data_IF_684486860133
#
_entry.id   IF_684486860133
#
_cell.length_a   1.000
_cell.length_b   1.000
_cell.length_c   1.000
_cell.angle_alpha   90.00
_cell.angle_beta   90.00
_cell.angle_gamma   90.00
#
_symmetry.space_group_name_H-M   'P 1'
#
loop_
_entity.id
_entity.type
_entity.pdbx_description
1 polymer ?
#
# COMPACT_ATOMS: atom_id res chain seq x y z
N UNK A 1 -11.72 12.70 6.42
CA UNK A 1 -10.48 12.08 7.64
C UNK A 1 -10.33 10.77 7.23
N UNK A 2 -11.44 9.44 7.41
CA UNK A 2 -10.77 8.51 7.32
C UNK A 2 -10.09 8.04 5.93
N UNK A 3 -10.03 8.35 4.62
CA UNK A 3 -9.61 8.19 3.62
C UNK A 3 -8.20 8.77 3.49
N UNK A 4 -8.29 10.10 4.08
CA UNK A 4 -6.84 10.51 4.53
C UNK A 4 -5.97 9.87 4.85
N UNK A 5 -6.27 9.09 6.51
CA UNK A 5 -5.48 7.78 7.03
C UNK A 5 -4.87 6.86 6.10
N UNK A 6 -6.11 6.24 5.58
CA UNK A 6 -6.12 4.87 4.44
C UNK A 6 -4.70 5.74 3.52
N UNK A 7 -4.82 6.64 2.85
CA UNK A 7 -4.17 7.04 1.96
C UNK A 7 -2.26 7.16 2.95
N UNK A 8 -2.48 7.87 3.88
CA UNK A 8 -1.35 8.12 4.55
C UNK A 8 -0.17 6.60 4.75
N UNK A 9 -1.33 5.76 5.68
CA UNK A 9 -1.13 4.25 5.67
C UNK A 9 -0.56 3.63 4.83
N UNK A 10 -1.02 3.64 3.35
CA UNK A 10 -0.59 2.99 2.45
C UNK A 10 0.99 3.40 1.90
N UNK A 11 1.27 5.08 1.84
CA UNK A 11 2.66 5.39 1.74
C UNK A 11 3.56 4.57 2.65
N UNK A 12 3.19 4.96 3.80
CA UNK A 12 3.87 4.56 4.94
C UNK A 12 4.75 3.13 5.14
N UNK A 13 3.38 2.20 4.52
CA UNK A 13 3.75 0.87 4.55
C UNK A 13 4.39 0.46 3.28
N UNK A 14 4.53 1.10 2.15
CA UNK A 14 5.13 0.66 1.00
C UNK A 14 6.53 1.18 1.35
N UNK A 15 6.81 2.48 1.95
CA UNK A 15 7.93 2.93 2.16
C UNK A 15 8.77 2.16 3.12
N UNK A 16 8.32 1.39 4.39
CA UNK A 16 8.82 0.46 5.23
C UNK A 16 9.21 -0.32 4.72
N UNK A 17 8.29 -1.21 3.69
CA UNK A 17 8.66 -2.45 3.26
C UNK A 17 10.03 -2.35 1.73
N UNK A 18 9.95 -0.98 1.54
CA UNK A 18 10.62 -0.95 0.26
C UNK A 18 12.28 -0.99 1.26
N UNK A 19 12.42 -0.07 2.01
CA UNK A 19 13.56 0.18 2.55
C UNK A 19 14.06 -0.99 3.36
N UNK A 20 13.06 -1.74 4.30
CA UNK A 20 13.59 -2.81 4.62
C UNK A 20 14.11 -4.07 4.15
N UNK A 21 13.69 -4.26 2.83
CA UNK A 21 14.26 -5.25 1.71
C UNK A 21 15.57 -4.76 0.92
N UNK A 22 15.62 -2.89 0.68
CA UNK A 22 16.53 -2.54 0.17
C UNK A 22 17.95 -2.38 1.02
N UNK A 23 17.85 -2.12 2.29
CA UNK A 23 18.74 -2.92 3.76
C UNK A 23 19.32 -4.40 3.30
N UNK A 24 18.58 -5.43 3.56
CA UNK A 24 19.05 -6.94 3.07
C UNK A 24 19.62 -6.89 2.26
N UNK A 25 18.98 -6.10 0.73
CA UNK A 25 20.35 -6.04 -0.28
C UNK A 25 21.11 -5.21 -0.35
N UNK A 26 21.70 -4.28 0.17
CA UNK A 26 22.89 -3.56 0.35
C UNK A 26 23.75 -3.93 1.43
N UNK A 27 23.43 -5.27 2.73
CA UNK A 27 24.37 -5.76 3.59
C UNK A 27 24.71 -7.12 2.44
N UNK A 28 23.86 -7.74 1.82
CA UNK A 28 24.37 -8.53 0.86
C UNK A 28 23.58 -9.96 1.99
N UNK A 29 23.05 -9.46 3.06
CA UNK A 29 22.18 -10.58 3.35
C UNK A 29 21.18 -11.72 2.85
N UNK A 30 20.45 -11.19 1.61
CA UNK A 30 19.71 -11.86 0.69
C UNK A 30 20.48 -12.99 0.39
N UNK A 31 21.97 -12.36 -0.25
CA UNK A 31 22.70 -13.30 -1.23
C UNK A 31 23.12 -14.96 -0.06
N UNK A 32 23.05 -14.52 1.17
CA UNK A 32 23.85 -15.56 1.96
C UNK A 32 22.28 -16.18 2.78
N UNK A 33 21.17 -15.69 2.76
CA UNK A 33 19.99 -16.42 2.91
C UNK A 33 19.78 -17.34 1.40
N UNK A 34 20.05 -16.88 0.45
CA UNK A 34 19.74 -18.19 -0.66
C UNK A 34 20.80 -19.14 -1.14
N UNK A 35 21.59 -18.87 0.05
CA UNK A 35 22.93 -20.19 0.20
C UNK A 35 22.61 -21.04 0.99
N UNK A 36 21.42 -20.86 2.03
CA UNK A 36 20.88 -21.88 2.87
C UNK A 36 20.33 -22.97 2.25
N UNK A 37 20.19 -24.21 2.75
CA UNK A 37 19.34 -25.15 2.32
C UNK A 37 17.70 -24.82 2.47
N UNK A 38 17.12 -23.97 2.02
CA UNK A 38 16.24 -23.79 2.41
C UNK A 38 15.06 -23.46 0.96
N UNK A 39 14.05 -23.27 0.58
CA UNK A 39 13.30 -23.13 -0.64
C UNK A 39 12.98 -21.56 -0.89
N UNK A 40 13.61 -21.17 -1.89
CA UNK A 40 13.51 -19.96 -2.13
C UNK A 40 11.82 -18.86 -2.19
N UNK A 41 11.22 -19.72 -2.01
CA UNK A 41 9.46 -20.17 -1.95
C UNK A 41 9.44 -19.79 -0.43
N UNK A 42 9.66 -20.37 0.34
CA UNK A 42 9.32 -20.42 1.96
C UNK A 42 10.39 -19.22 2.37
N UNK A 43 11.16 -18.50 1.91
CA UNK A 43 12.02 -17.59 2.62
C UNK A 43 11.08 -16.39 1.98
N UNK A 44 10.57 -16.29 0.61
CA UNK A 44 9.53 -15.32 0.76
C UNK A 44 8.32 -15.12 1.56
N UNK A 45 7.83 -16.10 1.27
CA UNK A 45 6.44 -15.86 2.07
C UNK A 45 6.76 -15.88 3.49
N UNK A 46 7.85 -16.17 4.08
CA UNK A 46 7.97 -15.90 5.34
C UNK A 46 8.69 -14.42 5.63
N UNK A 47 9.46 -14.05 4.78
CA UNK A 47 9.17 -12.16 4.49
C UNK A 47 7.78 -11.53 4.45
N UNK A 48 7.27 -12.19 3.28
CA UNK A 48 6.05 -11.33 3.15
C UNK A 48 4.91 -11.72 4.12
N UNK A 49 4.86 -12.45 4.88
CA UNK A 49 3.92 -12.95 6.25
C UNK A 49 4.26 -11.88 7.35
N UNK A 50 5.84 -11.67 7.42
CA UNK A 50 6.50 -10.61 8.43
C UNK A 50 6.44 -9.36 8.34
N UNK A 51 6.60 -8.84 6.90
CA UNK A 51 6.80 -7.44 6.55
C UNK A 51 4.79 -7.15 6.95
N UNK A 52 4.22 -8.38 6.63
CA UNK A 52 2.74 -7.33 6.63
C UNK A 52 2.27 -7.59 7.75
N UNK A 53 2.45 -8.64 8.78
CA UNK A 53 2.14 -8.45 10.29
C UNK A 53 3.04 -7.14 10.78
N UNK A 54 4.28 -6.89 10.89
CA UNK A 54 4.09 -5.55 11.00
C UNK A 54 3.55 -4.01 10.31
N UNK A 55 3.46 -4.25 9.33
CA UNK A 55 2.56 -3.65 8.14
C UNK A 55 1.21 -3.16 9.03
N UNK A 56 0.47 -4.03 9.65
CA UNK A 56 -0.59 -4.52 10.13
C UNK A 56 -0.58 -3.57 11.80
N UNK A 57 0.07 -4.17 12.60
CA UNK A 57 0.76 -3.64 13.67
C UNK A 57 0.55 -1.92 13.30
N UNK A 58 1.78 -1.45 12.29
CA UNK A 58 2.02 0.21 11.79
C UNK A 58 0.80 0.98 11.58
N UNK A 59 0.54 0.16 11.01
CA UNK A 59 -1.20 0.63 10.52
C UNK A 59 -2.35 0.78 11.84
N UNK A 60 -2.46 0.01 12.70
CA UNK A 60 -2.56 0.23 14.09
C UNK A 60 -2.54 1.07 14.76
N UNK A 61 -0.99 1.39 14.75
CA UNK A 61 -0.49 2.16 15.61
C UNK A 61 -0.55 3.95 14.92
N UNK A 62 -0.47 3.76 13.47
CA UNK A 62 -0.76 5.02 13.43
C UNK A 62 -1.74 5.40 13.23
N UNK A 63 -3.20 4.68 12.79
CA UNK A 63 -4.48 5.33 12.67
C UNK A 63 -4.54 6.00 14.16
N UNK A 64 -4.35 4.96 15.62
CA UNK A 64 -4.45 5.69 17.24
C UNK A 64 -3.95 6.64 17.33
N UNK A 65 -2.42 7.24 16.83
CA UNK A 65 -1.49 8.23 16.52
C UNK A 65 -2.37 9.20 16.50
N UNK A 66 -2.65 9.19 14.98
CA UNK A 66 -3.36 10.41 14.25
C UNK A 66 -4.64 11.18 14.77
N UNK A 67 -5.53 10.04 15.36
CA UNK A 67 -6.28 10.32 16.39
C UNK A 67 -6.55 11.17 17.50
N UNK A 68 -5.30 10.58 18.22
CA UNK A 68 -4.67 11.68 19.07
C UNK A 68 -4.21 13.01 18.32
N UNK A 69 -3.45 13.08 17.43
CA UNK A 69 -2.58 14.13 16.53
C UNK A 69 -4.28 15.78 16.75
N UNK A 70 -5.06 14.36 16.15
CA UNK A 70 -6.63 15.09 15.08
C UNK A 70 -7.50 15.60 16.63
N UNK A 71 -7.58 14.94 17.63
CA UNK A 71 -7.97 15.43 18.79
C UNK A 71 -7.51 16.46 19.59
N UNK A 72 -5.90 16.55 19.36
CA UNK A 72 -5.21 17.98 20.02
C UNK A 72 -5.37 18.54 19.29
N UNK A 73 -5.06 18.96 17.89
CA UNK A 73 -5.40 20.17 17.00
C UNK A 73 -6.55 20.70 17.23
N UNK A 74 -7.96 19.69 17.40
CA UNK A 74 -9.34 20.50 17.33
C UNK A 74 -9.68 20.45 18.74
N UNK A 75 -8.66 20.89 19.67
CA UNK A 75 -8.66 20.76 21.27
C UNK A 75 -7.64 22.29 21.40
N UNK A 76 -7.32 22.84 20.16
CA UNK A 76 -6.43 24.46 20.15
C UNK A 76 -6.87 25.63 20.97
N UNK A 77 -6.44 26.10 21.62
CA UNK A 77 -7.29 27.76 21.99
C UNK A 77 -7.71 28.54 20.60
N UNK A 78 -8.81 28.74 20.18
CA UNK A 78 -9.38 29.31 19.12
C UNK A 78 -10.09 28.61 17.91
N UNK A 79 -10.08 27.15 18.20
CA UNK A 79 -10.54 26.09 16.95
C UNK A 79 -11.63 25.66 18.22
N UNK A 80 -12.86 26.21 18.83
CA UNK A 80 -13.85 25.73 19.59
C UNK A 80 -14.99 24.67 19.10
N UNK A 81 -14.63 24.27 18.29
CA UNK A 81 -15.79 23.24 17.64
C UNK A 81 -16.43 22.07 18.44
N UNK A 82 -17.02 23.06 19.32
CA UNK A 82 -17.51 22.27 21.03
C UNK A 82 -18.71 21.01 20.35
N UNK A 83 -18.80 20.54 18.94
CA UNK A 83 -19.25 19.18 18.34
C UNK A 83 -18.18 18.21 19.06
N UNK A 84 -18.70 17.31 19.87
CA UNK A 84 -18.23 16.05 20.10
C UNK A 84 -18.27 15.54 18.61
N UNK A 85 -17.28 15.13 17.75
CA UNK A 85 -17.05 14.73 16.47
C UNK A 85 -18.24 13.19 16.55
N UNK A 86 -18.71 12.44 17.75
CA UNK A 86 -19.39 11.21 18.04
C UNK A 86 -21.07 11.76 17.72
N UNK A 87 -21.19 12.77 18.04
CA UNK A 87 -22.67 12.82 17.47
C UNK A 87 -23.19 13.21 16.33
N UNK A 88 -22.34 13.48 14.97
CA UNK A 88 -22.89 13.60 14.42
C UNK A 88 -22.69 12.46 13.11
N UNK A 89 -21.57 11.65 13.37
CA UNK A 89 -21.31 10.04 12.65
C UNK A 89 -22.74 9.63 12.27
N UNK A 90 -23.08 9.03 11.26
CA UNK A 90 -24.43 8.18 11.09
C UNK A 90 -24.20 6.72 11.70
N UNK A 91 -25.01 6.42 12.08
CA UNK A 91 -24.55 4.57 13.18
C UNK A 91 -24.14 3.72 11.93
N UNK A 92 -22.54 3.33 12.41
CA UNK A 92 -21.57 2.73 11.48
C UNK A 92 -22.30 0.97 12.07
N UNK A 93 -22.76 0.74 10.80
CA UNK A 93 -22.93 -0.63 10.53
C UNK A 93 -21.82 -1.55 10.98
N UNK A 94 -21.90 -2.63 11.64
CA UNK A 94 -20.46 -3.47 12.57
C UNK A 94 -20.14 -4.49 10.92
N UNK A 95 -21.14 -4.72 9.78
CA UNK A 95 -20.63 -5.15 9.04
C UNK A 95 -20.19 -4.66 7.80
N UNK A 96 -19.94 -3.05 7.77
CA UNK A 96 -19.06 -2.03 6.98
C UNK A 96 -18.10 -2.17 7.50
N UNK A 97 -17.71 -1.95 9.21
CA UNK A 97 -16.52 -2.00 9.58
C UNK A 97 -15.76 -3.44 8.89
N UNK A 98 -16.24 -4.32 9.80
CA UNK A 98 -15.81 -5.77 9.05
C UNK A 98 -15.17 -6.15 7.56
N UNK A 99 -16.12 -5.45 6.43
CA UNK A 99 -15.54 -5.21 5.74
C UNK A 99 -14.93 -4.05 5.15
N UNK A 100 -14.47 -2.99 5.83
CA UNK A 100 -13.33 -1.89 5.27
C UNK A 100 -12.01 -2.70 6.09
N UNK A 101 -12.12 -3.26 7.49
CA UNK A 101 -10.99 -4.52 7.93
C UNK A 101 -10.60 -5.03 6.90
N UNK A 102 -11.34 -6.00 6.33
CA UNK A 102 -10.23 -7.24 5.47
C UNK A 102 -9.86 -6.32 4.33
N UNK A 103 -10.93 -5.44 4.00
CA UNK A 103 -10.64 -4.54 2.52
C UNK A 103 -9.09 -3.97 2.88
N UNK A 104 -8.82 -3.00 4.10
CA UNK A 104 -7.59 -2.96 4.72
C UNK A 104 -6.08 -3.91 4.46
N UNK A 105 -6.47 -5.00 5.03
CA UNK A 105 -5.79 -5.98 5.28
C UNK A 105 -5.12 -6.56 3.88
N UNK A 106 -6.15 -6.80 3.06
CA UNK A 106 -5.86 -7.67 1.25
C UNK A 106 -4.94 -5.97 0.33
N UNK A 107 -5.36 -4.84 1.04
CA UNK A 107 -4.44 -3.73 0.35
C UNK A 107 -3.08 -3.58 0.96
N UNK A 108 -2.80 -3.68 2.51
CA UNK A 108 -1.95 -3.64 3.10
C UNK A 108 -0.84 -4.97 2.47
N UNK A 109 -1.15 -5.86 2.13
CA UNK A 109 -0.76 -6.97 1.72
C UNK A 109 -0.51 -7.16 0.15
N UNK A 110 -0.86 -6.17 -0.45
CA UNK A 110 -0.71 -6.05 -1.97
C UNK A 110 0.35 -4.67 -1.86
N UNK A 111 0.15 -3.78 -1.17
CA UNK A 111 1.20 -2.65 -1.07
C UNK A 111 2.37 -2.90 -0.76
N UNK A 112 2.47 -3.93 0.50
CA UNK A 112 3.79 -4.62 1.14
C UNK A 112 4.30 -5.43 -0.46
N UNK A 113 3.84 -6.18 -0.87
CA UNK A 113 4.38 -6.58 -2.20
C UNK A 113 5.15 -6.08 -2.78
N UNK A 114 4.27 -5.00 -3.48
CA UNK A 114 4.98 -3.79 -4.47
C UNK A 114 6.20 -3.43 -3.39
N UNK A 115 6.02 -2.54 -2.53
CA UNK A 115 7.36 -2.40 -1.78
C UNK A 115 8.59 -3.92 -1.85
N UNK A 116 8.67 -4.75 -0.82
CA UNK A 116 9.35 -5.99 -1.25
C UNK A 116 9.60 -6.18 -2.74
N UNK A 117 9.51 -6.01 -3.60
CA UNK A 117 9.40 -5.81 -5.50
C UNK A 117 10.39 -4.67 -5.14
N UNK A 118 10.43 -3.11 -5.26
CA UNK A 118 11.01 -2.06 -5.08
C UNK A 118 12.66 -2.32 -4.17
N UNK A 119 12.02 -2.56 -3.31
CA UNK A 119 13.60 -2.43 -2.32
C UNK A 119 14.38 -3.82 -2.99
N UNK A 120 13.95 -5.10 -3.53
CA UNK A 120 14.51 -6.06 -3.93
C UNK A 120 15.42 -5.36 -4.98
N UNK A 121 14.75 -4.90 -6.02
CA UNK A 121 15.44 -4.24 -7.34
C UNK A 121 16.24 -3.01 -6.87
N UNK A 122 16.49 -2.78 -5.96
CA UNK A 122 17.27 -1.63 -5.73
C UNK A 122 18.76 -2.27 -5.13
N UNK A 123 19.42 -0.89 -5.34
CA UNK A 123 20.90 -1.79 -5.34
C UNK A 123 21.41 -1.19 -3.81
N UNK A 124 20.77 0.00 -3.09
CA UNK A 124 20.54 0.84 -1.72
C UNK A 124 19.43 1.33 -1.80
N UNK A 125 19.20 1.79 -0.28
CA UNK A 125 18.17 2.91 0.04
C UNK A 125 17.87 3.36 -0.36
N UNK A 126 18.75 3.88 -0.93
CA UNK A 126 18.67 5.65 -2.08
C UNK A 126 18.10 5.31 -3.17
N UNK A 127 18.33 4.56 -3.53
CA UNK A 127 17.43 3.82 -4.97
C UNK A 127 15.99 3.38 -4.78
N UNK A 128 16.16 2.97 -3.70
CA UNK A 128 14.61 2.21 -3.04
C UNK A 128 13.96 3.21 -3.14
N UNK A 129 14.31 4.63 -2.63
CA UNK A 129 13.57 5.87 -1.92
C UNK A 129 13.14 6.06 -3.64
N UNK A 130 14.35 6.43 -4.52
CA UNK A 130 13.76 7.14 -5.54
C UNK A 130 12.87 6.59 -6.71
N UNK A 131 12.84 4.97 -6.22
CA UNK A 131 11.69 4.29 -7.14
C UNK A 131 10.97 4.24 -6.71
N UNK A 132 10.06 4.20 -5.48
CA UNK A 132 9.05 3.96 -4.46
C UNK A 132 8.01 5.41 -5.38
N UNK A 133 8.52 6.36 -5.85
CA UNK A 133 7.66 7.44 -6.60
C UNK A 133 6.87 6.52 -7.76
N UNK A 134 7.69 5.75 -8.41
CA UNK A 134 6.68 4.71 -9.46
C UNK A 134 5.36 4.20 -8.76
N UNK A 135 5.72 3.68 -7.91
CA UNK A 135 4.58 3.10 -7.08
C UNK A 135 3.41 3.81 -6.54
N UNK A 136 3.84 4.80 -5.44
CA UNK A 136 2.93 6.29 -5.31
C UNK A 136 2.52 6.79 -5.74
N UNK A 137 2.82 7.01 -7.11
CA UNK A 137 1.82 7.96 -8.50
C UNK A 137 0.91 7.19 -8.50
N UNK A 138 1.16 5.90 -9.25
CA UNK A 138 -0.41 5.36 -9.76
C UNK A 138 -1.40 4.84 -8.41
N UNK A 139 -0.58 4.66 -6.74
CA UNK A 139 -1.67 4.49 -5.69
C UNK A 139 -2.43 6.18 -5.67
N UNK A 140 -1.59 7.32 -5.92
CA UNK A 140 -1.84 8.27 -5.41
C UNK A 140 -3.23 8.90 -6.21
N UNK A 141 -3.17 8.57 -7.73
CA UNK A 141 -4.59 8.74 -8.66
C UNK A 141 -5.57 8.65 -8.59
N UNK A 142 -5.88 7.02 -8.06
CA UNK A 142 -7.07 6.51 -7.41
C UNK A 142 -7.62 7.36 -6.19
N UNK A 143 -6.85 7.71 -5.31
CA UNK A 143 -6.84 8.39 -3.81
C UNK A 143 -7.82 9.46 -4.29
N UNK A 144 -6.71 10.67 -5.02
CA UNK A 144 -7.45 11.91 -5.57
C UNK A 144 -9.13 11.41 -6.17
N UNK A 145 -9.38 10.51 -7.16
CA UNK A 145 -10.26 10.55 -7.86
C UNK A 145 -11.58 10.23 -6.84
N UNK A 146 -11.15 9.37 -5.81
CA UNK A 146 -12.27 9.19 -4.65
C UNK A 146 -12.45 9.76 -3.60
N UNK A 147 -11.49 11.04 -3.71
CA UNK A 147 -11.40 11.97 -2.75
C UNK A 147 -12.29 13.10 -3.05
N UNK A 148 -12.14 13.57 -4.33
CA UNK A 148 -12.62 14.93 -4.68
C UNK A 148 -13.88 14.39 -6.07
N UNK A 149 -14.00 13.19 -6.49
CA UNK A 149 -14.81 13.18 -7.52
C UNK A 149 -16.09 11.66 -6.91
N UNK A 150 -17.30 11.38 -7.32
CA UNK A 150 -17.97 10.86 -7.74
C UNK A 150 -17.60 9.80 -8.41
N UNK A 151 -17.17 8.21 -8.05
CA UNK A 151 -17.03 7.19 -8.93
C UNK A 151 -17.83 7.05 -9.41
N UNK A 152 -19.74 7.30 -9.48
CA UNK A 152 -21.23 6.31 -9.68
C UNK A 152 -21.21 7.08 -10.97
N UNK A 153 -20.70 8.54 -11.35
CA UNK A 153 -21.17 9.49 -12.44
C UNK A 153 -19.53 9.06 -13.14
N UNK A 154 -18.63 8.84 -13.04
CA UNK A 154 -17.74 9.20 -13.97
C UNK A 154 -17.86 8.24 -15.35
N UNK A 155 -16.73 8.63 -16.39
CA UNK A 155 -16.46 7.86 -17.54
C UNK A 155 -16.12 6.09 -17.26
N UNK A 156 -16.10 5.43 -17.90
CA UNK A 156 -16.00 4.20 -17.59
C UNK A 156 -14.43 4.46 -17.45
N UNK A 157 -13.37 4.69 -18.40
CA UNK A 157 -12.41 4.56 -18.38
C UNK A 157 -11.71 5.34 -17.00
N UNK A 158 -12.07 5.79 -16.34
CA UNK A 158 -11.49 6.42 -14.82
C UNK A 158 -12.21 5.71 -14.06
N UNK A 159 -13.40 5.16 -14.13
CA UNK A 159 -13.78 3.78 -13.18
C UNK A 159 -12.81 2.84 -13.27
N UNK A 160 -12.27 2.25 -14.81
CA UNK A 160 -11.40 1.33 -14.81
C UNK A 160 -9.72 1.80 -13.93
N UNK A 161 -9.43 2.65 -14.01
CA UNK A 161 -8.45 2.90 -13.20
C UNK A 161 -8.53 3.30 -11.71
N UNK A 162 -9.63 3.63 -11.40
CA UNK A 162 -9.98 3.25 -9.55
C UNK A 162 -10.17 2.27 -9.16
N UNK A 163 -10.78 1.45 -10.02
CA UNK A 163 -10.82 -0.24 -9.38
C UNK A 163 -9.82 -0.92 -9.73
N UNK A 164 -8.94 -1.03 -10.65
CA UNK A 164 -7.41 -1.35 -10.90
C UNK A 164 -6.84 -1.57 -9.76
N UNK A 165 -7.11 -0.78 -8.80
CA UNK A 165 -5.83 -0.87 -7.74
C UNK A 165 -6.51 -1.48 -6.25
N UNK A 166 -6.02 -2.69 -5.59
CA UNK A 166 -7.04 -3.21 -4.33
C UNK A 166 -6.49 -1.48 -3.09
N UNK A 167 -6.22 -0.78 -3.52
CA UNK A 167 -5.73 -0.02 -2.28
C UNK A 167 -6.80 0.77 -2.18
N UNK A 168 -7.56 1.21 -3.34
CA UNK A 168 -8.33 2.09 -3.95
C UNK A 168 -10.25 1.42 -3.34
N UNK A 169 -9.96 0.11 -2.86
CA UNK A 169 -11.65 -0.19 -2.33
C UNK A 169 -11.59 0.34 -0.56
N UNK A 170 -10.17 0.20 0.17
CA UNK A 170 -10.70 0.41 1.63
C UNK A 170 -11.18 1.80 1.30
N UNK A 171 -10.26 2.56 0.63
CA UNK A 171 -10.77 3.96 0.43
C UNK A 171 -12.08 4.30 0.09
N UNK A 172 -12.63 3.51 -1.18
CA UNK A 172 -14.30 3.79 -1.32
C UNK A 172 -15.10 3.31 -0.17
N UNK A 173 -14.54 2.42 0.28
CA UNK A 173 -15.29 1.92 1.85
C UNK A 173 -15.45 3.10 2.92
N UNK A 174 -14.50 3.33 3.07
CA UNK A 174 -14.27 4.49 4.32
C UNK A 174 -15.27 5.62 3.55
N UNK A 175 -14.97 6.19 2.61
CA UNK A 175 -15.78 7.49 2.10
C UNK A 175 -17.10 7.22 2.34
N UNK A 176 -17.71 5.72 1.28
CA UNK A 176 -19.26 5.71 1.40
C UNK A 176 -20.00 5.26 2.34
N UNK A 177 -19.21 4.67 3.57
CA UNK A 177 -19.57 4.30 5.20
C UNK A 177 -19.87 5.26 5.72
N UNK A 178 -19.66 6.95 5.43
CA UNK A 178 -20.00 8.20 6.04
C UNK A 178 -20.98 9.17 5.20
N UNK A 179 -21.46 8.36 3.86
CA UNK A 179 -22.26 9.86 3.04
C UNK A 179 -23.66 8.70 2.46
N UNK A 180 -23.07 7.59 1.94
CA UNK A 180 -23.95 6.67 1.54
C UNK A 180 -23.92 5.24 2.03
N UNK A 181 -24.91 4.28 1.33
CA UNK A 181 -24.95 3.02 1.63
C UNK A 181 -23.78 2.64 0.78
N UNK A 182 -23.28 1.53 1.20
CA UNK A 182 -21.91 0.86 0.62
C UNK A 182 -22.52 0.43 -0.99
N UNK A 183 -21.84 0.88 -2.15
CA UNK A 183 -21.79 0.51 -3.70
C UNK A 183 -21.26 -0.80 -3.32
N UNK A 184 -22.64 -1.81 -4.49
CA UNK A 184 -21.90 -3.16 -4.24
C UNK A 184 -20.44 -3.53 -5.36
N UNK A 185 -19.77 -2.42 -6.04
CA UNK A 185 -18.64 -2.50 -6.60
C UNK A 185 -17.76 -2.74 -5.31
N UNK A 186 -18.17 -2.05 -4.05
CA UNK A 186 -16.88 -2.59 -3.22
C UNK A 186 -16.76 -3.78 -2.58
N UNK A 187 -17.88 -4.63 -2.86
CA UNK A 187 -18.07 -5.55 -2.73
C UNK A 187 -17.99 -7.26 -3.12
N UNK A 188 -17.99 -6.40 -4.59
CA UNK A 188 -17.01 -7.24 -5.48
C UNK A 188 -15.51 -6.93 -5.30
N UNK A 189 -15.27 -5.80 -5.00
CA UNK A 189 -13.96 -5.82 -4.49
C UNK A 189 -12.67 -6.40 -3.86
N UNK A 190 -13.31 -6.98 -3.45
CA UNK A 190 -12.58 -8.27 -2.09
C UNK A 190 -12.54 -9.37 -3.15
N UNK A 191 -12.92 -10.43 -3.45
CA UNK A 191 -12.46 -11.16 -4.45
C UNK A 191 -11.27 -10.49 -5.64
N UNK A 192 -11.98 -9.52 -6.45
CA UNK A 192 -10.65 -8.97 -7.30
C UNK A 192 -9.54 -8.60 -6.33
N UNK A 193 -9.39 -7.97 -5.10
CA UNK A 193 -8.73 -7.70 -4.30
C UNK A 193 -7.97 -8.55 -3.97
N UNK A 194 -8.13 -10.21 -3.57
CA UNK A 194 -7.20 -11.32 -3.37
C UNK A 194 -6.91 -11.86 -4.40
N UNK A 195 -7.42 -11.85 -5.49
CA UNK A 195 -6.89 -12.37 -7.05
C UNK A 195 -5.92 -11.85 -7.70
N UNK A 196 -5.71 -10.37 -7.43
CA UNK A 196 -4.87 -9.23 -7.77
C UNK A 196 -3.32 -9.57 -6.79
N UNK A 197 -3.67 -9.40 -5.41
CA UNK A 197 -3.01 -9.59 -4.39
C UNK A 197 -2.55 -10.99 -4.31
N UNK A 198 -3.07 -12.15 -4.54
CA UNK A 198 -2.16 -13.32 -4.81
C UNK A 198 -1.47 -13.28 -5.91
N UNK A 199 -1.77 -12.85 -6.96
CA UNK A 199 -0.85 -12.55 -8.55
C UNK A 199 0.12 -11.56 -8.29
N UNK A 200 -0.03 -10.64 -7.28
CA UNK A 200 0.77 -9.91 -7.50
C UNK A 200 2.53 -10.60 -5.66
N UNK A 201 1.45 -11.40 -5.45
CA UNK A 201 2.74 -12.09 -4.27
C UNK A 201 2.96 -13.01 -5.34
N UNK A 202 2.85 -13.79 -5.67
CA UNK A 202 3.29 -14.52 -6.77
C UNK A 202 3.99 -14.37 -7.99
N UNK A 203 4.07 -13.19 -8.19
CA UNK A 203 5.01 -12.41 -9.05
C UNK A 203 6.54 -12.01 -8.52
N UNK A 204 6.01 -11.53 -7.69
CA UNK A 204 7.13 -11.33 -6.36
C UNK A 204 7.95 -12.40 -6.16
N UNK A 205 7.47 -13.53 -5.76
CA UNK A 205 8.11 -14.59 -5.57
C UNK A 205 9.00 -15.28 -7.15
N UNK A 206 8.40 -14.78 -7.96
CA UNK A 206 9.09 -15.29 -9.16
C UNK A 206 10.55 -14.26 -9.81
N UNK A 207 10.04 -12.65 -9.15
CA UNK A 207 11.14 -11.65 -9.66
C UNK A 207 12.67 -12.15 -8.32
N UNK A 208 12.04 -12.11 -7.00
CA UNK A 208 13.22 -12.50 -6.23
C UNK A 208 14.08 -13.77 -6.49
N UNK A 209 13.86 -14.65 -7.37
CA UNK A 209 15.09 -15.58 -8.14
C UNK A 209 16.11 -14.63 -8.50
N UNK A 210 17.16 -15.03 -7.90
CA UNK A 210 18.78 -14.26 -7.85
C UNK A 210 19.25 -14.13 -9.21
N UNK A 211 19.29 -15.36 -10.05
CA UNK A 211 19.52 -15.34 -11.52
C UNK A 211 18.52 -14.19 -11.72
N UNK A 212 17.05 -14.03 -12.30
CA UNK A 212 16.42 -12.31 -13.00
C UNK A 212 16.50 -11.73 -12.19
N UNK A 213 16.89 -11.37 -10.68
CA UNK A 213 17.08 -10.13 -10.00
C UNK A 213 18.38 -9.46 -10.53
N UNK A 214 19.75 -10.34 -10.22
CA UNK A 214 20.44 -9.67 -10.75
C UNK A 214 20.46 -9.44 -12.41
N UNK A 215 20.46 -10.13 -13.38
CA UNK A 215 19.74 -9.92 -14.82
C UNK A 215 19.03 -8.47 -14.70
N UNK A 216 17.85 -8.71 -13.93
CA UNK A 216 16.87 -7.15 -13.90
C UNK A 216 17.87 -5.81 -13.14
N UNK A 217 18.46 -5.95 -12.22
CA UNK A 217 19.24 -4.57 -11.68
C UNK A 217 20.49 -4.37 -12.33
N UNK A 218 21.65 -5.30 -13.23
CA UNK A 218 22.00 -5.15 -14.55
C UNK A 218 21.53 -4.08 -15.74
N UNK A 219 20.15 -4.53 -16.03
CA UNK A 219 19.24 -3.86 -17.13
C UNK A 219 19.28 -2.27 -16.80
N UNK A 220 18.59 -2.49 -15.52
CA UNK A 220 17.84 -0.96 -14.87
C UNK A 220 19.26 -0.43 -14.58
N UNK A 221 20.78 -0.87 -14.22
CA UNK A 221 21.66 0.22 -13.95
C UNK A 221 22.32 0.22 -15.48
N UNK A 222 22.24 -0.30 -16.48
CA UNK A 222 22.52 0.04 -17.74
C UNK A 222 21.83 1.16 -18.27
N UNK A 223 20.70 0.92 -18.26
CA UNK A 223 19.56 2.14 -18.49
C UNK A 223 19.99 3.27 -18.44
N UNK A 224 20.38 3.31 -16.96
CA UNK A 224 20.62 4.73 -16.25
C UNK A 224 22.16 5.51 -16.92
N UNK A 225 22.69 4.09 -17.07
CA UNK A 225 24.00 4.44 -17.38
C UNK A 225 24.38 4.90 -18.91
N UNK A 226 22.96 4.34 -19.80
CA UNK A 226 22.93 4.43 -21.37
C UNK A 226 22.60 6.31 -21.53
N UNK A 227 21.87 6.63 -20.38
CA UNK A 227 21.16 8.02 -20.79
C UNK A 227 22.23 8.97 -20.13
N UNK A 228 23.08 8.46 -19.60
CA UNK A 228 24.08 9.87 -18.77
C UNK A 228 25.13 9.86 -20.46
N UNK A 229 25.80 8.80 -21.29
CA UNK A 229 26.05 8.50 -22.45
C UNK A 229 25.42 9.94 -23.62
N UNK A 230 24.09 10.00 -23.66
CA UNK A 230 23.37 10.65 -24.57
C UNK A 230 23.47 12.36 -24.10
N UNK A 231 24.00 12.95 -23.13
CA UNK A 231 23.68 14.27 -22.69
C UNK A 231 25.50 14.63 -22.55
#
# INVERSE_FOLDING_TARGET
>A
IVPMILFILSISVVQMAATATAVENEEKTLETLLTLPVSRYEILVAKLLGSSIISVIGGVLFTMGFLIYFESMLKMPGMDISTSFYQVLPPIHLESFLLLGISIMLSIFFITSLGVVIGALSSDVRMANSLLGFVIIPIMVPFFLILYGDPKVMPLAIKLVIYAFPTSYPTLIAREMIINPIPVEAIFGIPYSIVITTVILYVTSLIMSPEKLLTLQHKLRARTVGKEKRQ
#
